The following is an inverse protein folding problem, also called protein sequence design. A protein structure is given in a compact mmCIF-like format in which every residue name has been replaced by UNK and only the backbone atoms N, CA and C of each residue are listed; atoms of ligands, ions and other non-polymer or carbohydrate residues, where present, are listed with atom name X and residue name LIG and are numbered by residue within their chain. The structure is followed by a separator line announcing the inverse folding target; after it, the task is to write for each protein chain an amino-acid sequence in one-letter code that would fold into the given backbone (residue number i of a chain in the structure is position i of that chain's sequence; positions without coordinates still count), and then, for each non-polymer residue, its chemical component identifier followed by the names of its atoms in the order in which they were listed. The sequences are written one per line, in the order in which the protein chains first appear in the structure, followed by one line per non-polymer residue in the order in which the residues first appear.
data_IF_574892209934
#
_entry.id   IF_574892209934
#
_cell.length_a   1.000
_cell.length_b   1.000
_cell.length_c   1.000
_cell.angle_alpha   90.00
_cell.angle_beta   90.00
_cell.angle_gamma   90.00
#
_symmetry.space_group_name_H-M   'P 1'
#
loop_
_entity.id
_entity.type
_entity.pdbx_description
1 polymer ?
#
# COMPACT_ATOMS: atom_id res chain seq x y z
N UNK A 1 51.61 2.88 -3.98
CA UNK A 1 51.39 1.42 -4.20
C UNK A 1 51.01 1.04 -2.80
N UNK A 2 49.74 1.18 -2.72
CA UNK A 2 48.04 0.74 -2.72
C UNK A 2 47.20 1.64 -2.21
N UNK A 3 46.61 2.50 -2.40
CA UNK A 3 45.04 3.18 -1.52
C UNK A 3 44.19 2.08 -1.47
N UNK A 4 44.07 1.54 -0.13
CA UNK A 4 43.15 0.66 0.15
C UNK A 4 41.58 0.91 0.35
N UNK A 5 40.65 1.25 -0.91
CA UNK A 5 39.31 1.90 -0.76
C UNK A 5 38.57 0.58 0.14
N UNK A 6 37.74 0.91 0.69
CA UNK A 6 36.81 -0.02 1.98
C UNK A 6 35.70 -0.44 0.79
N UNK A 7 35.36 -2.12 1.14
CA UNK A 7 34.35 -2.19 -0.32
C UNK A 7 33.34 -1.31 0.06
N UNK A 8 32.38 -0.33 -0.55
CA UNK A 8 31.50 -0.08 0.01
C UNK A 8 29.89 -1.00 -0.37
N UNK A 9 29.40 -1.58 0.98
CA UNK A 9 28.48 -1.71 1.24
C UNK A 9 26.94 -1.52 0.17
N UNK A 10 27.13 -1.71 -1.23
CA UNK A 10 25.99 -1.61 -2.12
C UNK A 10 24.65 -2.44 -1.16
N UNK A 11 24.16 -1.73 -0.41
CA UNK A 11 23.19 -2.39 -0.16
C UNK A 11 22.18 -3.20 -1.53
N UNK A 12 22.09 -4.33 -1.66
CA UNK A 12 21.73 -5.62 -2.80
C UNK A 12 20.50 -5.10 -2.71
N UNK A 13 20.89 -4.20 -4.29
CA UNK A 13 19.24 -3.91 -4.66
C UNK A 13 18.45 -4.70 -5.35
N UNK A 14 16.91 -5.08 -4.88
CA UNK A 14 16.29 -5.91 -4.76
C UNK A 14 16.25 -6.34 -6.98
N UNK A 15 16.68 -7.52 -7.13
CA UNK A 15 16.77 -7.98 -8.05
C UNK A 15 15.62 -7.65 -8.97
N UNK A 16 15.65 -7.16 -10.39
CA UNK A 16 14.98 -6.20 -10.93
C UNK A 16 13.10 -7.06 -11.27
N UNK A 17 13.43 -8.64 -11.48
CA UNK A 17 12.05 -9.24 -11.32
C UNK A 17 11.20 -9.01 -10.52
N UNK A 18 11.96 -9.53 -8.98
CA UNK A 18 11.03 -9.26 -8.07
C UNK A 18 10.46 -7.81 -7.69
N UNK A 19 11.08 -7.28 -8.40
CA UNK A 19 11.23 -5.26 -7.98
C UNK A 19 9.80 -5.47 -8.85
N UNK A 20 9.60 -5.83 -9.89
CA UNK A 20 8.81 -5.80 -11.07
C UNK A 20 7.10 -6.12 -10.43
N UNK A 21 7.43 -7.34 -9.92
CA UNK A 21 6.51 -8.24 -9.17
C UNK A 21 5.96 -7.88 -7.92
N UNK A 22 6.98 -7.25 -7.15
CA UNK A 22 6.36 -5.92 -5.74
C UNK A 22 5.32 -4.87 -6.49
N UNK A 23 5.91 -4.70 -7.63
CA UNK A 23 5.36 -3.34 -8.23
C UNK A 23 3.93 -3.58 -8.98
N UNK A 24 3.69 -4.83 -9.17
CA UNK A 24 2.81 -5.18 -9.51
C UNK A 24 1.38 -5.76 -8.66
N UNK A 25 2.28 -6.40 -7.79
CA UNK A 25 1.10 -6.69 -6.41
C UNK A 25 0.38 -5.45 -5.90
N UNK A 26 1.67 -4.65 -5.57
CA UNK A 26 1.36 -3.09 -5.33
C UNK A 26 0.23 -2.48 -6.04
N UNK A 27 -0.07 -2.58 -7.42
CA UNK A 27 -0.94 -2.14 -8.17
C UNK A 27 -2.04 -2.87 -7.39
N UNK A 28 -2.05 -3.99 -8.14
CA UNK A 28 -3.62 -4.70 -7.93
C UNK A 28 -4.20 -4.48 -6.30
N UNK A 29 -2.97 -4.59 -5.35
CA UNK A 29 -3.85 -4.21 -3.96
C UNK A 29 -4.23 -2.98 -3.84
N UNK A 30 -3.74 -1.50 -4.91
CA UNK A 30 -4.80 -0.45 -4.72
C UNK A 30 -5.92 -0.74 -6.06
N UNK A 31 -5.92 -1.09 -6.59
CA UNK A 31 -7.17 -1.72 -6.81
C UNK A 31 -8.30 -2.06 -6.17
N UNK A 32 -7.66 -3.46 -5.66
CA UNK A 32 -8.53 -3.63 -4.46
C UNK A 32 -9.12 -2.63 -3.21
N UNK A 33 -8.31 -2.00 -3.08
CA UNK A 33 -8.37 -1.07 -1.78
C UNK A 33 -9.68 -0.12 -2.52
N UNK A 34 -9.56 0.35 -3.84
CA UNK A 34 -9.96 1.86 -4.61
C UNK A 34 -11.33 0.43 -4.33
N UNK A 35 -11.93 -0.83 -5.25
CA UNK A 35 -13.16 -0.71 -4.91
C UNK A 35 -13.95 -0.85 -3.53
N UNK A 36 -13.12 -1.20 -2.74
CA UNK A 36 -13.64 -1.44 -1.08
C UNK A 36 -13.84 0.29 -0.60
N UNK A 37 -13.07 1.25 -1.09
CA UNK A 37 -12.96 2.48 -0.75
C UNK A 37 -14.52 2.84 -1.09
N UNK A 38 -14.65 2.98 -2.24
CA UNK A 38 -15.69 3.35 -3.02
C UNK A 38 -17.00 2.44 -2.85
N UNK A 39 -17.23 0.64 -2.32
CA UNK A 39 -18.12 0.64 -1.64
C UNK A 39 -18.80 0.78 -0.68
N UNK A 40 -17.69 0.83 0.24
CA UNK A 40 -18.02 1.77 1.98
C UNK A 40 -18.40 3.51 1.64
N UNK A 41 -18.23 4.06 0.65
CA UNK A 41 -18.83 5.36 0.55
C UNK A 41 -19.85 5.25 0.28
N UNK A 42 -20.38 4.07 -0.99
CA UNK A 42 -21.81 4.46 -1.22
C UNK A 42 -22.34 3.49 -0.11
N UNK A 43 -22.34 2.33 0.60
CA UNK A 43 -22.96 2.15 2.00
C UNK A 43 -23.56 2.84 3.37
N UNK A 44 -22.55 4.63 3.21
CA UNK A 44 -22.52 5.39 3.88
C UNK A 44 -23.62 6.45 3.39
N UNK A 45 -24.20 6.32 2.14
CA UNK A 45 -25.43 7.01 1.48
C UNK A 45 -26.94 5.95 1.95
N UNK A 46 -26.52 4.80 2.26
CA UNK A 46 -27.76 3.93 2.65
C UNK A 46 -28.10 4.52 4.32
N UNK A 47 -29.78 4.58 4.40
CA UNK A 47 -30.14 4.36 6.03
C UNK A 47 -29.28 2.77 6.22
N UNK A 48 -28.74 3.20 7.73
CA UNK A 48 -28.24 2.25 8.17
C UNK A 48 -28.86 2.75 9.54
N UNK A 49 -29.20 1.16 10.41
CA UNK A 49 -29.60 1.37 12.08
C UNK A 49 -28.34 1.56 12.55
N UNK A 50 -28.71 1.76 14.05
CA UNK A 50 -27.21 1.82 14.66
C UNK A 50 -25.96 1.14 14.44
N UNK A 51 -26.16 -0.36 14.65
CA UNK A 51 -25.23 -0.97 14.64
C UNK A 51 -24.49 -1.20 12.86
N UNK A 52 -25.43 -1.22 11.88
CA UNK A 52 -24.75 -0.61 10.89
C UNK A 52 -23.66 0.68 10.26
N UNK A 53 -24.18 1.74 11.01
CA UNK A 53 -23.85 2.72 11.21
C UNK A 53 -22.20 3.11 11.87
N UNK A 54 -22.29 2.15 13.35
CA UNK A 54 -20.97 1.73 13.93
C UNK A 54 -20.11 0.90 12.73
N UNK A 55 -20.39 -0.25 12.21
CA UNK A 55 -19.81 -1.52 11.34
C UNK A 55 -19.63 -0.06 9.92
N UNK A 56 -19.89 0.38 9.51
CA UNK A 56 -19.44 1.52 8.28
C UNK A 56 -18.35 2.33 8.88
N UNK A 57 -18.28 2.81 10.38
CA UNK A 57 -17.29 3.91 10.15
C UNK A 57 -16.03 2.93 11.13
N UNK A 58 -16.28 1.58 11.59
CA UNK A 58 -15.30 0.39 11.26
C UNK A 58 -14.57 0.24 10.16
N UNK A 59 -15.38 -0.10 9.23
CA UNK A 59 -15.06 -0.50 7.48
C UNK A 59 -14.08 1.18 6.96
N UNK A 60 -14.95 2.23 7.03
CA UNK A 60 -14.12 3.03 6.81
C UNK A 60 -13.25 3.96 7.44
N UNK A 61 -13.22 3.77 8.69
CA UNK A 61 -11.50 3.92 9.39
C UNK A 61 -10.11 2.86 8.98
N UNK A 62 -10.79 1.24 8.59
CA UNK A 62 -9.93 0.34 8.13
C UNK A 62 -9.76 0.77 6.85
N UNK A 63 -10.07 0.67 5.88
CA UNK A 63 -9.81 1.13 4.47
C UNK A 63 -9.24 2.55 4.07
N UNK A 64 -9.06 3.13 4.98
CA UNK A 64 -8.74 5.04 4.84
C UNK A 64 -6.98 4.38 5.83
N UNK A 65 -6.77 3.38 6.70
CA UNK A 65 -5.54 3.40 7.42
C UNK A 65 -5.39 2.36 6.02
N UNK A 66 -5.43 1.35 5.90
CA UNK A 66 -4.75 0.22 4.77
C UNK A 66 -4.46 1.20 3.22
N UNK A 67 -5.17 1.94 2.68
CA UNK A 67 -4.86 2.82 1.69
C UNK A 67 -3.97 3.80 1.98
N UNK A 68 -3.51 4.45 3.02
CA UNK A 68 -2.61 4.94 3.82
C UNK A 68 -1.06 4.40 3.84
N UNK A 69 -1.02 3.14 3.87
CA UNK A 69 -0.28 2.05 4.28
C UNK A 69 0.29 1.49 2.71
N UNK A 70 -0.56 1.51 1.78
CA UNK A 70 -0.80 0.99 0.64
C UNK A 70 0.07 2.40 -0.17
N UNK A 71 0.02 3.31 -0.01
CA UNK A 71 0.44 4.72 -0.20
C UNK A 71 1.61 5.26 0.33
N UNK A 72 2.29 4.34 1.61
CA UNK A 72 3.64 4.57 2.37
C UNK A 72 4.52 3.11 1.29
N UNK A 73 3.93 2.10 0.79
CA UNK A 73 4.19 1.21 0.23
C UNK A 73 4.71 1.26 -1.24
N UNK A 74 4.25 2.00 -2.14
CA UNK A 74 4.43 2.12 -3.32
C UNK A 74 5.38 3.26 -3.13
N UNK A 75 5.31 4.67 -2.55
CA UNK A 75 6.76 5.30 -2.38
C UNK A 75 7.97 4.94 -1.86
N UNK A 76 7.75 3.74 -0.81
CA UNK A 76 9.07 2.97 -0.61
C UNK A 76 9.57 2.31 -2.00
N UNK A 77 8.73 1.39 -2.65
CA UNK A 77 8.88 0.79 -3.74
C UNK A 77 9.58 2.18 -4.92
N UNK A 78 9.04 3.19 -5.21
CA UNK A 78 9.31 4.07 -6.10
C UNK A 78 10.47 4.32 -5.96
N UNK A 79 11.30 4.48 -4.43
CA UNK A 79 12.62 5.06 -3.87
C UNK A 79 13.45 4.12 -4.34
N UNK A 80 13.37 2.69 -4.10
CA UNK A 80 14.32 1.52 -3.75
C UNK A 80 14.02 0.15 -4.67
N UNK A 81 13.19 0.73 -5.88
CA UNK A 81 12.92 -0.17 -6.90
C UNK A 81 12.97 -0.07 -8.32
#
# INVERSE_FOLDING_TARGET
MRENTPPSTSLTAIPSEHAQQIRHLAHDLSNALEVILQTSYLLGTQPLDENGRQWHAMLDKGVQQAAGINQQLREYLRRHC
#
